data_IF_690264540039
#
_entry.id   IF_690264540039
#
_cell.length_a   1.000
_cell.length_b   1.000
_cell.length_c   1.000
_cell.angle_alpha   90.00
_cell.angle_beta   90.00
_cell.angle_gamma   90.00
#
_symmetry.space_group_name_H-M   'P 1'
#
loop_
_entity.id
_entity.type
_entity.pdbx_description
1 polymer ?
#
# COMPACT_ATOMS: atom_id res chain seq x y z
N UNK A 1 -23.38 0.26 31.20
CA UNK A 1 -24.06 -0.31 29.81
C UNK A 1 -24.16 0.76 28.73
N UNK A 2 -23.18 0.66 27.83
CA UNK A 2 -23.10 2.14 26.40
C UNK A 2 -24.38 1.37 25.60
N UNK A 3 -25.06 2.00 25.34
CA UNK A 3 -26.33 1.74 24.58
C UNK A 3 -25.27 2.68 23.20
N UNK A 4 -24.78 1.35 22.11
CA UNK A 4 -24.43 1.78 20.85
C UNK A 4 -25.80 1.56 19.54
N UNK A 5 -26.28 3.04 19.21
CA UNK A 5 -27.30 3.30 18.36
C UNK A 5 -28.51 4.16 18.97
N UNK A 6 -28.59 4.95 18.02
CA UNK A 6 -29.48 5.73 18.55
C UNK A 6 -30.80 5.22 18.34
N UNK A 7 -31.51 4.83 19.22
CA UNK A 7 -32.74 3.48 19.05
C UNK A 7 -33.48 4.47 18.35
N UNK A 8 -34.20 3.90 17.29
CA UNK A 8 -35.74 4.25 16.39
C UNK A 8 -36.72 4.24 16.95
N UNK A 9 -37.52 5.38 17.42
CA UNK A 9 -38.97 4.61 17.78
C UNK A 9 -39.89 4.47 16.83
N UNK A 10 -41.00 3.84 17.07
CA UNK A 10 -41.90 3.28 16.02
C UNK A 10 -42.69 4.43 15.66
N UNK A 11 -42.64 5.52 15.98
CA UNK A 11 -43.34 7.31 15.12
C UNK A 11 -42.08 7.34 14.37
N UNK A 12 -41.23 7.25 14.49
CA UNK A 12 -39.45 7.76 14.17
C UNK A 12 -40.21 7.41 12.42
N UNK A 13 -40.57 8.93 11.81
CA UNK A 13 -40.18 8.99 10.39
C UNK A 13 -39.15 9.33 9.52
N UNK A 14 -39.58 8.80 8.33
CA UNK A 14 -38.13 8.72 7.39
C UNK A 14 -37.94 10.20 7.30
N UNK A 15 -38.60 11.13 6.89
CA UNK A 15 -37.92 12.88 6.95
C UNK A 15 -37.56 12.82 8.61
N UNK A 16 -37.80 12.67 9.27
CA UNK A 16 -37.33 12.95 10.69
C UNK A 16 -35.83 12.11 10.85
N UNK A 17 -35.77 11.19 10.30
CA UNK A 17 -33.93 10.54 9.91
C UNK A 17 -33.10 10.89 8.67
N UNK A 18 -34.18 11.51 7.64
CA UNK A 18 -33.39 12.39 6.96
C UNK A 18 -32.89 13.62 7.54
N UNK A 19 -33.53 14.47 8.25
CA UNK A 19 -33.36 15.76 8.76
C UNK A 19 -32.22 15.66 9.53
N UNK A 20 -32.19 14.60 10.42
CA UNK A 20 -30.93 14.16 11.28
C UNK A 20 -29.85 13.95 10.62
N UNK A 21 -29.74 12.77 9.56
CA UNK A 21 -28.74 12.76 8.48
C UNK A 21 -28.02 14.20 8.24
N UNK A 22 -28.96 14.87 7.54
CA UNK A 22 -28.66 16.14 6.67
C UNK A 22 -27.74 17.05 7.88
N UNK A 23 -28.79 16.95 9.54
CA UNK A 23 -28.17 17.74 10.92
C UNK A 23 -26.67 16.98 10.98
N UNK A 24 -26.56 15.40 10.92
CA UNK A 24 -25.24 15.20 11.36
C UNK A 24 -23.99 14.92 9.91
N UNK A 25 -24.41 15.48 8.54
CA UNK A 25 -23.75 15.83 7.72
C UNK A 25 -23.19 17.38 7.71
N UNK A 26 -23.66 17.83 7.99
CA UNK A 26 -23.61 19.98 8.02
C UNK A 26 -22.81 19.69 9.54
N UNK A 27 -22.87 19.09 10.70
CA UNK A 27 -22.26 19.07 11.48
C UNK A 27 -20.96 18.38 11.53
N UNK A 28 -20.55 17.93 10.58
CA UNK A 28 -19.60 16.95 9.87
C UNK A 28 -18.11 17.92 9.81
N UNK A 29 -17.51 18.14 10.91
CA UNK A 29 -16.57 19.39 11.07
C UNK A 29 -15.03 18.86 10.22
N UNK A 30 -14.38 19.20 9.34
CA UNK A 30 -13.11 19.11 8.89
C UNK A 30 -12.01 18.41 9.70
N UNK A 31 -12.21 18.71 10.96
CA UNK A 31 -11.39 18.03 12.27
C UNK A 31 -12.04 16.76 11.94
N UNK A 32 -13.46 16.30 11.72
CA UNK A 32 -13.77 14.97 12.35
C UNK A 32 -13.11 14.25 11.04
N UNK A 33 -13.10 14.58 9.78
CA UNK A 33 -12.54 13.77 8.58
C UNK A 33 -11.29 14.32 8.82
N UNK A 34 -10.33 14.94 9.06
CA UNK A 34 -8.80 14.61 8.99
C UNK A 34 -8.27 13.85 10.30
N UNK A 35 -9.12 13.78 11.19
CA UNK A 35 -9.16 12.26 12.14
C UNK A 35 -8.91 10.51 11.21
N UNK A 36 -9.72 10.41 10.73
CA UNK A 36 -10.10 9.60 9.76
C UNK A 36 -9.17 9.53 8.51
N UNK A 37 -8.63 10.52 8.09
CA UNK A 37 -7.73 10.39 6.90
C UNK A 37 -6.70 9.79 7.86
N UNK A 38 -6.06 10.70 8.75
CA UNK A 38 -4.77 10.28 9.71
C UNK A 38 -4.35 9.10 9.84
N UNK A 39 -6.16 8.77 10.17
CA UNK A 39 -5.81 7.07 10.98
C UNK A 39 -5.54 6.24 9.52
N UNK A 40 -6.50 6.51 8.85
CA UNK A 40 -5.90 5.42 7.35
C UNK A 40 -4.71 5.60 6.75
N UNK A 41 -4.09 6.96 6.85
CA UNK A 41 -2.54 6.84 6.57
C UNK A 41 -1.67 5.91 7.22
N UNK A 42 -2.01 6.03 9.02
CA UNK A 42 -0.89 5.26 9.69
C UNK A 42 -1.51 3.50 9.25
N UNK A 43 -2.91 3.24 9.63
CA UNK A 43 -3.09 1.61 8.76
C UNK A 43 -2.18 1.37 7.49
N UNK A 44 -2.11 2.28 6.90
CA UNK A 44 -1.45 2.47 5.66
C UNK A 44 0.06 2.05 6.07
N UNK A 45 0.17 3.21 6.30
CA UNK A 45 1.92 3.08 6.79
C UNK A 45 2.32 1.64 7.54
N UNK A 46 1.57 1.08 8.53
CA UNK A 46 1.85 -0.44 9.20
C UNK A 46 2.17 -1.15 8.40
N UNK A 47 0.37 -1.43 7.32
CA UNK A 47 0.97 -2.28 6.64
C UNK A 47 1.83 -1.98 5.76
N UNK A 48 2.16 -1.49 5.16
CA UNK A 48 3.44 -0.94 3.81
C UNK A 48 4.84 -1.33 4.68
N UNK A 49 5.02 -1.39 6.10
CA UNK A 49 6.13 -1.86 6.72
C UNK A 49 6.17 -3.26 7.06
N UNK A 50 4.88 -4.47 7.39
CA UNK A 50 5.07 -5.07 7.57
C UNK A 50 4.81 -5.88 6.13
N UNK A 51 4.73 -5.33 5.19
CA UNK A 51 4.84 -6.08 3.91
C UNK A 51 6.65 -5.91 3.41
N UNK A 52 7.36 -4.69 3.78
CA UNK A 52 8.59 -4.72 3.84
C UNK A 52 9.40 -5.55 4.16
N UNK A 53 8.88 -5.98 5.32
CA UNK A 53 9.80 -6.96 6.46
C UNK A 53 9.35 -8.43 5.59
N UNK A 54 8.39 -8.98 5.23
CA UNK A 54 7.75 -9.97 3.94
C UNK A 54 9.21 -10.27 2.94
N UNK A 55 8.98 -9.26 2.29
CA UNK A 55 9.96 -8.92 1.35
C UNK A 55 11.59 -9.21 1.24
N UNK A 56 11.59 -8.50 2.16
CA UNK A 56 13.31 -8.66 2.93
C UNK A 56 13.66 -9.87 3.12
N UNK A 57 12.51 -10.40 4.22
CA UNK A 57 13.08 -11.77 4.59
C UNK A 57 13.00 -12.99 3.37
N UNK A 58 12.05 -12.82 2.85
CA UNK A 58 11.51 -13.34 0.91
C UNK A 58 13.15 -13.65 0.23
N UNK A 59 13.85 -12.67 0.62
CA UNK A 59 14.91 -12.85 -0.32
C UNK A 59 16.21 -13.13 1.01
N UNK A 60 15.86 -13.56 1.71
CA UNK A 60 17.03 -14.19 2.76
C UNK A 60 16.84 -15.37 2.19
N UNK A 61 15.93 -16.04 2.58
CA UNK A 61 15.42 -17.67 2.41
C UNK A 61 15.84 -18.27 0.98
N UNK A 62 16.23 -17.16 -0.25
CA UNK A 62 16.67 -17.64 -1.70
C UNK A 62 17.92 -17.60 -1.84
N UNK A 63 18.94 -16.73 -0.80
CA UNK A 63 20.29 -16.74 -1.12
C UNK A 63 21.26 -17.89 -0.36
N UNK A 64 19.98 -19.38 -0.59
CA UNK A 64 21.14 -20.18 0.17
C UNK A 64 21.16 -21.17 -0.70
N UNK A 65 21.62 -21.36 -1.68
CA UNK A 65 22.57 -21.85 -2.98
C UNK A 65 24.06 -21.91 -3.47
N UNK A 66 24.58 -23.13 -2.76
CA UNK A 66 25.69 -23.70 -2.51
C UNK A 66 27.17 -23.08 -3.62
N UNK A 67 28.02 -22.76 -3.41
CA UNK A 67 29.00 -22.53 -4.38
C UNK A 67 29.81 -23.28 -5.19
N UNK A 68 29.65 -22.59 -6.64
CA UNK A 68 30.98 -23.23 -7.67
C UNK A 68 31.51 -22.30 -8.09
N UNK A 69 32.62 -22.34 -7.77
CA UNK A 69 33.77 -21.47 -8.22
C UNK A 69 34.04 -22.31 -9.38
N UNK A 70 34.10 -22.33 -10.67
CA UNK A 70 35.22 -22.67 -11.74
C UNK A 70 35.67 -21.67 -12.71
N UNK A 71 36.96 -21.48 -12.47
CA UNK A 71 37.53 -20.41 -13.11
C UNK A 71 38.04 -21.30 -14.23
N UNK A 72 38.84 -20.71 -15.36
CA UNK A 72 39.01 -20.67 -16.80
C UNK A 72 38.31 -21.08 -17.90
N UNK A 73 38.35 -20.19 -19.03
CA UNK A 73 39.49 -19.82 -19.96
C UNK A 73 39.30 -18.13 -20.12
N UNK A 74 40.17 -17.34 -20.25
CA UNK A 74 40.36 -16.28 -21.13
C UNK A 74 40.87 -16.89 -22.68
N UNK A 75 40.09 -16.29 -23.55
CA UNK A 75 40.74 -17.03 -24.76
C UNK A 75 40.55 -15.14 -25.51
N UNK A 76 41.42 -14.01 -25.62
CA UNK A 76 41.71 -13.94 -26.20
C UNK A 76 41.89 -13.35 -27.59
N UNK A 77 41.39 -12.92 -28.37
CA UNK A 77 42.29 -12.20 -30.01
C UNK A 77 40.75 -12.13 -30.76
N UNK A 78 40.89 -11.42 -31.76
CA UNK A 78 41.24 -10.07 -32.06
C UNK A 78 41.07 -9.08 -33.07
N UNK A 79 40.79 -7.86 -33.57
CA UNK A 79 40.20 -7.00 -33.99
C UNK A 79 40.12 -7.21 -35.55
N UNK A 80 38.77 -7.32 -36.17
CA UNK A 80 39.05 -6.75 -38.05
C UNK A 80 38.04 -5.47 -38.09
N UNK A 81 38.46 -4.59 -38.53
CA UNK A 81 38.12 -3.49 -39.13
C UNK A 81 37.90 -3.72 -40.19
N UNK A 82 36.18 -3.63 -40.55
CA UNK A 82 36.03 -2.43 -41.65
C UNK A 82 35.11 -1.67 -42.24
N UNK A 83 34.87 -0.27 -42.72
CA UNK A 83 34.08 0.37 -43.21
C UNK A 83 33.16 0.29 -44.12
N UNK A 84 31.80 0.53 -44.12
CA UNK A 84 31.52 1.50 -45.23
C UNK A 84 30.26 2.00 -45.32
N UNK A 85 29.62 3.27 -45.00
CA UNK A 85 29.41 4.34 -45.72
C UNK A 85 27.83 3.79 -46.46
N UNK A 86 26.86 4.64 -46.32
CA UNK A 86 26.10 5.95 -47.16
C UNK A 86 25.28 4.94 -48.30
N UNK A 87 24.44 5.52 -48.38
CA UNK A 87 22.93 5.97 -49.59
C UNK A 87 21.92 5.38 -49.90
#
# INVERSE_FOLDING_TARGET
MMTFGRQYQDDTTFAEVGHRLDAAVANLSSHAIFGCIRKAQMDLLDLHRHVSVLDDDNIREESGVDGSVSDSTASSSSSLDSANSDG
#
